data_IF_355288875553
#
_entry.id   IF_355288875553
#
_cell.length_a   1.000
_cell.length_b   1.000
_cell.length_c   1.000
_cell.angle_alpha   90.00
_cell.angle_beta   90.00
_cell.angle_gamma   90.00
#
_symmetry.space_group_name_H-M   'P 1'
#
loop_
_entity.id
_entity.type
_entity.pdbx_description
1 polymer ?
#
# COMPACT_ATOMS: atom_id res chain seq x y z
N UNK A 1 2.16 -4.80 8.97
CA UNK A 1 2.58 -4.03 9.01
C UNK A 1 1.45 -2.76 9.94
N UNK A 2 1.56 -1.85 10.52
CA UNK A 2 0.71 -1.20 11.64
C UNK A 2 -0.31 -0.32 10.76
N UNK A 3 -0.48 -0.11 9.43
CA UNK A 3 -1.54 0.84 8.62
C UNK A 3 -2.65 -0.02 8.55
N UNK A 4 -3.09 -1.10 8.42
CA UNK A 4 -4.48 -1.73 8.62
C UNK A 4 -4.53 -3.02 9.72
N UNK A 5 -4.30 -2.78 10.75
CA UNK A 5 -3.67 -3.63 11.88
C UNK A 5 -4.49 -5.04 11.76
N UNK A 6 -5.94 -4.76 11.82
CA UNK A 6 -7.41 -6.26 11.78
C UNK A 6 -7.51 -6.64 10.38
N UNK A 7 -6.99 -5.66 9.37
CA UNK A 7 -7.57 -6.33 7.95
C UNK A 7 -6.13 -6.79 7.59
N UNK A 8 -5.19 -6.31 8.05
CA UNK A 8 -3.67 -7.61 7.43
C UNK A 8 -3.71 -8.85 8.25
N UNK A 9 -3.99 -8.56 9.63
CA UNK A 9 -4.22 -10.11 10.01
C UNK A 9 -5.59 -10.99 9.82
N UNK A 10 -6.20 -10.14 9.47
CA UNK A 10 -7.66 -11.16 8.59
C UNK A 10 -7.09 -12.24 7.05
N UNK A 11 -6.58 -10.82 6.70
CA UNK A 11 -5.77 -11.07 5.32
C UNK A 11 -4.68 -12.28 5.47
N UNK A 12 -3.77 -12.58 6.38
CA UNK A 12 -2.98 -13.49 6.50
C UNK A 12 -3.71 -14.75 7.09
N UNK A 13 -4.48 -14.61 8.47
CA UNK A 13 -5.27 -15.30 9.11
C UNK A 13 -6.19 -16.28 8.03
N UNK A 14 -6.88 -15.71 7.84
CA UNK A 14 -8.49 -16.59 6.61
C UNK A 14 -7.66 -17.18 5.88
N UNK A 15 -7.15 -17.18 4.60
CA UNK A 15 -6.73 -18.40 3.36
C UNK A 15 -5.92 -19.36 4.02
N UNK A 16 -5.31 -19.03 5.26
CA UNK A 16 -3.86 -20.17 5.92
C UNK A 16 -4.62 -20.96 6.71
N UNK A 17 -5.86 -20.50 7.73
CA UNK A 17 -6.89 -21.41 8.44
C UNK A 17 -7.97 -22.28 7.50
N UNK A 18 -8.22 -21.43 6.05
CA UNK A 18 -8.78 -22.19 5.15
C UNK A 18 -8.09 -23.15 4.47
N UNK A 19 -6.63 -23.07 4.33
CA UNK A 19 -5.73 -24.05 3.72
C UNK A 19 -5.28 -25.50 4.66
N UNK A 20 -5.51 -24.92 5.85
CA UNK A 20 -5.46 -26.19 6.74
C UNK A 20 -4.06 -25.93 7.62
N UNK A 21 -3.67 -24.88 7.60
CA UNK A 21 -2.47 -24.30 8.08
C UNK A 21 -2.39 -24.21 9.80
N UNK A 22 -1.16 -24.23 10.45
CA UNK A 22 -0.87 -23.36 11.63
C UNK A 22 -0.03 -22.10 11.55
N UNK A 23 -0.21 -21.28 12.41
CA UNK A 23 0.68 -20.40 12.42
C UNK A 23 1.08 -19.60 13.20
N UNK A 24 1.96 -18.42 13.40
CA UNK A 24 2.63 -18.03 13.88
C UNK A 24 2.52 -16.52 13.51
N UNK A 25 1.53 -15.64 13.98
CA UNK A 25 1.54 -14.14 13.43
C UNK A 25 2.13 -13.38 14.50
N UNK A 26 2.89 -12.81 13.62
CA UNK A 26 3.97 -11.36 14.90
C UNK A 26 3.13 -9.68 14.32
N UNK A 27 2.29 -9.05 15.07
CA UNK A 27 1.86 -7.74 14.41
C UNK A 27 2.76 -6.78 14.73
N UNK A 28 2.83 -5.49 14.08
CA UNK A 28 3.86 -4.60 14.07
C UNK A 28 3.96 -4.41 15.46
N UNK A 29 4.97 -3.43 16.07
CA UNK A 29 4.67 -3.00 17.79
C UNK A 29 4.24 -1.88 17.67
N UNK A 30 3.71 -1.20 17.19
CA UNK A 30 3.18 0.11 17.13
C UNK A 30 2.12 -0.13 17.53
N UNK A 31 1.11 -1.44 16.72
CA UNK A 31 -0.71 -1.72 16.92
C UNK A 31 -0.62 -3.06 17.19
N UNK A 32 -0.15 -3.86 18.26
CA UNK A 32 -0.47 -5.28 18.35
C UNK A 32 -2.25 -5.77 19.23
N UNK A 33 -2.57 -4.55 19.72
CA UNK A 33 -3.84 -5.08 20.52
C UNK A 33 -4.74 -5.45 19.64
N UNK A 34 -5.31 -4.48 18.40
CA UNK A 34 -6.69 -5.28 17.59
C UNK A 34 -6.28 -6.55 17.27
N UNK A 35 -4.69 -7.07 16.88
CA UNK A 35 -4.47 -8.36 16.50
C UNK A 35 -4.52 -9.47 17.72
N UNK A 36 -4.57 -8.79 19.38
CA UNK A 36 -4.57 -10.05 20.20
C UNK A 36 -5.95 -9.68 20.47
N UNK A 37 -6.93 -8.48 20.06
CA UNK A 37 -8.33 -9.15 20.57
C UNK A 37 -8.93 -9.62 19.23
N UNK A 38 -8.55 -9.79 17.90
CA UNK A 38 -9.08 -10.57 16.59
C UNK A 38 -8.74 -12.04 17.19
N UNK A 39 -7.18 -12.67 18.04
CA UNK A 39 -7.05 -13.74 18.32
C UNK A 39 -8.33 -14.52 19.52
N UNK A 40 -8.47 -13.01 20.48
CA UNK A 40 -10.11 -13.71 21.09
C UNK A 40 -11.04 -14.05 20.07
N UNK A 41 -11.21 -12.99 19.89
CA UNK A 41 -12.74 -13.87 18.58
C UNK A 41 -12.33 -14.73 17.93
N UNK A 42 -11.25 -15.16 17.21
CA UNK A 42 -11.26 -16.59 17.14
C UNK A 42 -11.20 -17.50 17.91
N UNK A 43 -10.21 -17.94 19.07
CA UNK A 43 -11.13 -19.00 20.05
C UNK A 43 -12.22 -19.15 20.55
N UNK A 44 -12.85 -17.59 20.72
CA UNK A 44 -14.28 -17.60 21.30
C UNK A 44 -15.07 -18.47 19.62
N UNK A 45 -14.75 -18.25 18.60
CA UNK A 45 -15.25 -18.65 17.17
C UNK A 45 -15.06 -20.56 17.15
N UNK A 46 -14.17 -20.92 18.40
CA UNK A 46 -13.70 -22.72 18.18
C UNK A 46 -12.30 -22.99 17.52
N UNK A 47 -11.65 -21.59 17.08
CA UNK A 47 -10.46 -22.17 16.58
C UNK A 47 -9.58 -23.04 17.38
N UNK A 48 -9.00 -23.86 16.88
CA UNK A 48 -8.42 -24.98 18.17
C UNK A 48 -6.96 -24.55 18.81
N UNK A 49 -6.55 -24.63 20.19
CA UNK A 49 -5.31 -24.01 21.00
C UNK A 49 -4.70 -24.29 19.72
N UNK A 50 -3.46 -23.61 19.22
CA UNK A 50 -1.88 -23.72 18.78
C UNK A 50 -1.84 -23.43 17.45
N UNK A 51 -3.18 -23.59 16.91
CA UNK A 51 -3.20 -22.88 15.62
C UNK A 51 -3.34 -21.96 15.27
N UNK A 52 -3.48 -21.06 15.87
CA UNK A 52 -2.77 -19.25 15.84
C UNK A 52 -1.79 -19.22 17.26
N UNK A 53 -0.83 -18.43 16.91
CA UNK A 53 -0.18 -18.22 18.16
C UNK A 53 0.21 -16.80 17.37
N UNK A 54 0.06 -15.68 18.78
CA UNK A 54 0.22 -14.05 18.15
C UNK A 54 1.71 -13.76 18.87
N UNK A 55 2.81 -13.47 18.77
CA UNK A 55 4.08 -13.42 19.45
C UNK A 55 4.00 -11.47 19.02
N UNK A 56 3.85 -10.38 19.93
CA UNK A 56 4.26 -9.84 20.31
C UNK A 56 5.80 -9.44 20.57
N UNK A 57 6.34 -8.56 19.95
CA UNK A 57 7.45 -7.83 20.17
C UNK A 57 7.76 -6.87 19.76
N UNK A 58 8.98 -5.80 20.51
CA UNK A 58 9.45 -4.67 20.08
C UNK A 58 10.75 -4.63 18.79
N UNK A 59 11.36 -6.41 19.40
CA UNK A 59 12.76 -7.08 18.50
C UNK A 59 12.29 -7.67 17.50
N UNK A 60 11.72 -7.62 15.88
CA UNK A 60 11.30 -8.64 15.20
C UNK A 60 12.34 -9.23 15.10
N UNK A 61 13.57 -9.27 14.88
CA UNK A 61 14.78 -9.85 14.38
C UNK A 61 15.07 -11.07 15.20
N UNK A 62 15.39 -10.08 16.18
CA UNK A 62 15.58 -11.70 17.40
C UNK A 62 14.35 -12.73 17.21
N UNK A 63 13.31 -12.56 16.94
CA UNK A 63 12.15 -13.81 17.25
C UNK A 63 12.66 -14.20 15.72
N UNK A 64 11.92 -13.39 14.61
CA UNK A 64 11.92 -13.66 13.19
C UNK A 64 13.12 -14.96 12.91
N UNK A 65 14.21 -14.19 12.65
CA UNK A 65 15.32 -15.22 12.11
C UNK A 65 15.65 -15.94 12.40
N UNK A 66 15.84 -16.46 13.72
CA UNK A 66 15.96 -17.95 14.20
C UNK A 66 14.97 -18.85 13.51
N UNK A 67 13.53 -18.14 13.29
CA UNK A 67 12.61 -19.14 13.53
C UNK A 67 12.58 -19.44 12.12
N UNK A 68 12.84 -18.40 10.89
CA UNK A 68 13.20 -18.93 9.23
C UNK A 68 14.39 -19.90 9.04
N UNK A 69 15.33 -19.63 9.82
CA UNK A 69 17.19 -20.50 9.91
C UNK A 69 16.62 -21.40 10.75
N UNK A 70 15.81 -22.22 11.66
CA UNK A 70 15.37 -23.36 12.35
C UNK A 70 14.66 -24.27 11.42
N UNK A 71 14.84 -24.02 10.31
CA UNK A 71 13.97 -25.22 9.58
C UNK A 71 12.61 -25.66 10.09
N UNK A 72 11.43 -25.10 10.98
CA UNK A 72 10.58 -25.09 11.16
C UNK A 72 9.48 -24.68 10.55
N UNK A 73 9.76 -23.55 9.75
CA UNK A 73 8.20 -22.50 9.10
C UNK A 73 8.56 -23.33 7.58
N UNK A 74 7.70 -23.53 6.88
CA UNK A 74 7.38 -23.53 5.33
C UNK A 74 7.01 -22.71 4.40
N UNK A 75 6.58 -21.26 5.07
CA UNK A 75 5.84 -20.43 4.57
C UNK A 75 6.06 -19.54 5.33
N UNK A 76 6.85 -18.24 4.65
CA UNK A 76 6.88 -16.98 5.21
C UNK A 76 5.49 -15.65 4.10
N UNK A 77 4.87 -15.28 4.68
CA UNK A 77 3.95 -14.24 4.56
C UNK A 77 3.89 -12.84 4.91
N UNK A 78 4.82 -11.81 4.48
CA UNK A 78 4.72 -10.86 4.84
C UNK A 78 4.37 -9.49 4.08
N UNK A 79 4.43 -8.91 4.73
CA UNK A 79 3.84 -7.50 4.12
C UNK A 79 4.72 -6.36 4.93
N UNK A 80 4.85 -5.07 4.50
CA UNK A 80 5.84 -3.97 4.88
C UNK A 80 6.77 -3.58 4.11
N UNK A 81 8.30 -2.95 4.36
CA UNK A 81 8.65 -2.24 3.73
C UNK A 81 9.30 -3.33 2.59
N UNK A 82 9.85 -2.63 1.40
CA UNK A 82 10.69 -3.63 0.33
C UNK A 82 12.20 -3.57 0.95
N UNK A 83 12.66 -3.01 1.64
CA UNK A 83 13.84 -3.68 2.08
C UNK A 83 13.92 -4.61 3.41
N UNK A 84 13.00 -4.82 4.44
CA UNK A 84 13.01 -5.58 4.87
C UNK A 84 12.38 -6.96 4.36
N UNK A 85 11.41 -6.74 3.47
CA UNK A 85 11.03 -8.11 2.36
C UNK A 85 12.25 -8.12 2.15
N UNK A 86 13.28 -8.00 1.56
CA UNK A 86 14.71 -8.29 1.56
C UNK A 86 15.47 -8.95 2.13
N UNK A 87 15.61 -8.16 3.05
CA UNK A 87 16.22 -8.98 4.48
C UNK A 87 15.41 -10.21 4.58
N UNK A 88 14.05 -10.60 4.47
CA UNK A 88 13.31 -11.57 4.68
C UNK A 88 13.66 -12.75 3.87
N UNK A 89 13.33 -12.50 2.42
CA UNK A 89 13.80 -13.47 1.26
C UNK A 89 15.25 -14.01 1.17
N UNK A 90 16.16 -13.54 1.86
CA UNK A 90 17.80 -13.67 2.34
C UNK A 90 18.27 -14.38 3.17
N UNK A 91 17.38 -14.46 4.69
CA UNK A 91 16.85 -15.73 5.27
C UNK A 91 16.37 -16.29 5.20
N UNK A 92 15.33 -16.69 4.44
CA UNK A 92 14.44 -17.72 3.96
C UNK A 92 15.24 -18.49 2.75
N UNK A 93 16.24 -17.92 2.17
CA UNK A 93 16.88 -18.53 1.21
C UNK A 93 17.53 -19.36 1.54
N UNK A 94 18.45 -19.45 2.80
CA UNK A 94 19.23 -20.89 3.69
C UNK A 94 18.19 -22.34 3.67
N UNK A 95 16.85 -21.81 3.79
CA UNK A 95 15.99 -23.08 4.43
C UNK A 95 15.12 -23.60 2.92
N UNK A 96 15.14 -22.72 2.30
CA UNK A 96 14.15 -22.51 0.64
C UNK A 96 12.98 -22.47 1.31
N UNK A 97 12.52 -21.39 2.44
CA UNK A 97 11.20 -21.52 2.67
C UNK A 97 10.21 -20.64 1.54
N UNK A 98 9.03 -20.92 1.79
CA UNK A 98 8.50 -20.30 0.93
C UNK A 98 7.80 -18.97 0.75
N UNK A 99 7.79 -17.61 0.43
CA UNK A 99 7.42 -16.56 0.51
C UNK A 99 6.46 -15.93 -0.57
N UNK A 100 5.49 -15.35 0.16
CA UNK A 100 5.04 -13.79 -0.42
C UNK A 100 4.51 -12.74 0.28
N UNK A 101 5.06 -11.89 -0.17
CA UNK A 101 5.37 -10.63 -0.01
C UNK A 101 4.75 -9.34 -0.59
N UNK A 102 3.74 -8.75 0.07
CA UNK A 102 3.00 -7.88 -0.12
C UNK A 102 4.03 -5.82 0.18
N UNK A 103 4.36 -5.68 -1.02
CA UNK A 103 5.48 -4.79 -0.44
C UNK A 103 5.34 -3.24 -0.48
N UNK A 104 6.31 -1.71 -0.72
CA UNK A 104 5.72 -0.77 -0.78
C UNK A 104 5.69 -0.26 -2.18
N UNK A 105 4.59 0.75 -2.30
CA UNK A 105 4.16 1.36 -3.87
C UNK A 105 5.20 2.57 -3.86
N UNK A 106 4.52 3.60 -4.98
CA UNK A 106 4.52 5.08 -5.52
C UNK A 106 3.73 4.73 -6.70
N UNK A 107 2.24 4.99 -6.34
CA UNK A 107 1.23 4.15 -7.29
C UNK A 107 1.35 5.39 -8.20
N UNK A 108 1.26 5.38 -9.55
CA UNK A 108 0.81 6.39 -10.55
C UNK A 108 -0.79 7.01 -10.18
N UNK A 109 -1.26 7.78 -10.48
CA UNK A 109 -2.68 8.54 -10.49
C UNK A 109 -2.86 8.78 -12.02
N UNK A 110 -3.23 9.21 -12.96
CA UNK A 110 -3.11 9.27 -14.47
C UNK A 110 -4.71 9.81 -14.55
N UNK A 111 -4.64 11.08 -15.13
CA UNK A 111 -5.92 11.89 -15.42
C UNK A 111 -5.76 12.36 -16.51
N UNK A 112 -6.65 11.79 -17.48
CA UNK A 112 -6.42 12.47 -19.20
C UNK A 112 -7.56 13.63 -19.01
N UNK A 113 -7.37 14.25 -20.20
CA UNK A 113 -7.73 15.37 -20.91
C UNK A 113 -9.20 15.39 -21.08
N UNK A 114 -10.29 14.26 -21.29
CA UNK A 114 -11.39 13.45 -21.43
C UNK A 114 -12.31 13.27 -20.02
N UNK A 115 -11.40 12.83 -18.90
CA UNK A 115 -11.42 12.65 -17.79
C UNK A 115 -12.64 13.26 -16.97
N UNK A 116 -13.43 12.65 -16.26
CA UNK A 116 -14.73 13.34 -15.39
C UNK A 116 -13.44 13.60 -14.48
N UNK A 117 -13.46 14.78 -14.38
CA UNK A 117 -13.11 15.42 -12.92
C UNK A 117 -13.49 15.41 -11.90
N UNK A 118 -15.08 15.30 -11.26
CA UNK A 118 -15.31 15.23 -10.61
C UNK A 118 -15.22 13.93 -9.68
N UNK A 119 -15.07 13.15 -10.66
CA UNK A 119 -14.67 11.56 -10.28
C UNK A 119 -13.49 10.99 -10.07
N UNK A 120 -12.40 11.74 -10.88
CA UNK A 120 -11.15 11.72 -10.53
C UNK A 120 -10.46 12.55 -9.41
N UNK A 121 -11.11 13.49 -8.98
CA UNK A 121 -11.02 14.13 -7.94
C UNK A 121 -11.55 13.53 -6.51
N UNK A 122 -12.63 12.68 -6.80
CA UNK A 122 -12.81 11.88 -5.51
C UNK A 122 -12.19 10.78 -5.85
N UNK A 123 -11.88 10.04 -7.26
CA UNK A 123 -11.18 9.13 -7.00
C UNK A 123 -9.30 9.33 -6.12
N UNK A 124 -9.15 10.18 -6.70
CA UNK A 124 -7.66 10.66 -5.45
C UNK A 124 -7.98 11.01 -4.49
N UNK A 125 -9.17 11.68 -3.76
CA UNK A 125 -9.09 12.07 -2.62
C UNK A 125 -9.25 10.43 -2.19
N UNK A 126 -9.69 9.29 -2.28
CA UNK A 126 -9.96 7.99 -1.68
C UNK A 126 -8.43 7.08 -1.88
N UNK A 127 -8.19 7.32 -3.22
CA UNK A 127 -6.61 6.79 -3.22
C UNK A 127 -5.74 7.38 -2.13
N UNK A 128 -5.53 8.72 -2.12
CA UNK A 128 -4.10 9.31 -1.51
C UNK A 128 -4.85 9.38 0.25
N UNK A 129 -6.01 9.82 0.79
CA UNK A 129 -6.49 9.72 1.84
C UNK A 129 -6.72 8.52 2.78
N UNK A 130 -6.91 7.69 2.34
CA UNK A 130 -7.23 6.42 2.78
C UNK A 130 -6.12 6.47 3.80
N UNK A 131 -6.36 6.32 5.29
CA UNK A 131 -5.90 6.30 6.69
C UNK A 131 -4.31 7.38 6.30
N UNK A 132 -4.99 8.47 6.38
CA UNK A 132 -4.23 9.59 6.21
C UNK A 132 -2.76 9.63 5.16
N UNK A 133 -3.26 8.48 4.27
CA UNK A 133 -2.05 8.11 2.99
C UNK A 133 -0.91 7.12 3.72
N UNK A 134 -1.03 6.57 5.00
CA UNK A 134 -0.41 5.33 5.45
C UNK A 134 -0.93 4.51 4.37
N UNK A 135 -0.51 3.70 3.47
CA UNK A 135 -1.43 3.32 2.38
C UNK A 135 -0.34 2.53 1.16
N UNK A 136 -0.18 1.60 1.14
CA UNK A 136 1.11 0.92 -0.07
C UNK A 136 0.54 1.16 -1.35
N UNK A 137 -1.22 1.44 -1.00
CA UNK A 137 -1.86 1.35 -2.35
C UNK A 137 -2.23 2.97 -2.92
N UNK A 138 -1.66 4.08 -1.68
CA UNK A 138 -1.83 5.37 -1.85
C UNK A 138 -1.16 6.26 -3.37
N UNK A 139 -2.05 7.04 -3.59
CA UNK A 139 -1.86 7.73 -5.22
C UNK A 139 -0.30 8.95 -5.00
N UNK A 140 0.94 8.51 -4.97
CA UNK A 140 1.57 8.96 -5.05
C UNK A 140 2.23 9.95 -5.96
N UNK A 141 2.09 9.64 -6.89
CA UNK A 141 2.26 10.19 -8.23
C UNK A 141 0.97 10.67 -9.12
N UNK A 142 0.79 11.73 -9.19
CA UNK A 142 -0.50 12.45 -9.73
C UNK A 142 -0.47 13.06 -10.81
N UNK A 143 -0.78 12.30 -12.07
CA UNK A 143 -0.14 12.44 -13.18
C UNK A 143 -1.52 13.54 -13.84
N UNK A 144 -1.46 14.92 -14.34
CA UNK A 144 -2.85 15.26 -14.88
C UNK A 144 -2.19 15.50 -16.36
N UNK A 145 -3.21 15.38 -17.46
CA UNK A 145 -3.12 16.33 -18.80
C UNK A 145 -3.00 17.79 -18.69
N UNK A 146 -1.94 18.83 -18.91
CA UNK A 146 -1.96 19.66 -19.46
C UNK A 146 -3.15 20.33 -18.98
N UNK A 147 -4.18 20.26 -20.30
CA UNK A 147 -5.51 20.62 -20.20
C UNK A 147 -6.25 20.96 -19.25
N UNK A 148 -6.68 19.92 -18.41
CA UNK A 148 -6.92 19.88 -16.89
C UNK A 148 -6.10 19.90 -15.85
N UNK A 149 -4.92 20.08 -16.18
CA UNK A 149 -4.11 20.33 -14.68
C UNK A 149 -4.72 21.35 -13.72
N UNK A 150 -4.98 22.54 -14.25
CA UNK A 150 -5.24 23.86 -13.06
C UNK A 150 -6.83 23.53 -12.75
N UNK A 151 -7.51 23.05 -13.19
CA UNK A 151 -8.77 22.49 -12.37
C UNK A 151 -8.77 21.42 -11.97
N UNK A 152 -8.57 20.46 -11.85
CA UNK A 152 -7.67 19.38 -11.18
C UNK A 152 -6.98 19.69 -9.83
N UNK A 153 -5.97 20.50 -9.64
CA UNK A 153 -5.52 21.17 -8.80
C UNK A 153 -5.94 21.83 -7.65
N UNK A 154 -6.94 23.04 -8.27
CA UNK A 154 -7.91 23.79 -8.03
C UNK A 154 -8.99 22.80 -7.11
N UNK A 155 -9.57 21.82 -7.71
CA UNK A 155 -10.78 20.58 -6.89
C UNK A 155 -9.97 20.14 -5.62
N UNK A 156 -9.17 19.27 -5.86
CA UNK A 156 -8.60 18.48 -5.04
C UNK A 156 -7.57 19.25 -3.81
N UNK A 157 -7.00 20.65 -4.01
CA UNK A 157 -6.25 21.56 -3.46
C UNK A 157 -7.72 21.86 -1.82
N UNK A 158 -8.50 22.14 -2.72
CA UNK A 158 -10.51 22.95 -2.08
C UNK A 158 -10.54 21.19 -1.03
N UNK A 159 -10.70 19.95 -1.70
CA UNK A 159 -10.96 19.16 -0.85
C UNK A 159 -9.76 18.99 0.24
N UNK A 160 -8.94 18.68 -0.02
CA UNK A 160 -7.79 18.47 1.22
C UNK A 160 -7.82 19.61 1.72
N UNK A 161 -8.14 21.02 1.95
CA UNK A 161 -7.96 21.86 2.99
C UNK A 161 -9.32 22.08 3.64
N UNK A 162 -10.28 21.21 3.19
CA UNK A 162 -11.71 20.93 3.86
C UNK A 162 -11.54 20.27 5.36
N UNK A 163 -10.54 19.28 5.10
CA UNK A 163 -10.50 18.02 5.88
C UNK A 163 -9.73 18.51 7.13
N UNK A 164 -10.59 17.87 8.28
CA UNK A 164 -10.78 18.19 9.82
C UNK A 164 -9.41 17.35 10.32
N UNK A 165 -8.28 17.74 10.85
CA UNK A 165 -7.30 17.03 11.54
C UNK A 165 -7.43 17.49 13.13
N UNK A 166 -7.16 16.21 13.81
CA UNK A 166 -6.95 15.92 15.41
C UNK A 166 -7.67 14.35 15.57
N UNK A 167 -8.00 14.37 16.76
CA UNK A 167 -7.65 13.10 17.57
C UNK A 167 -8.76 11.72 16.64
N UNK A 168 -8.36 10.62 16.25
CA UNK A 168 -9.06 10.11 15.78
C UNK A 168 -10.08 9.53 16.24
N UNK A 169 -10.28 9.74 17.66
CA UNK A 169 -11.41 8.99 18.32
C UNK A 169 -12.17 10.14 18.55
N UNK A 170 -12.15 11.28 18.48
CA UNK A 170 -12.97 12.83 18.28
C UNK A 170 -13.68 12.55 17.05
N UNK A 171 -14.56 12.96 17.37
CA UNK A 171 -16.17 13.41 16.38
C UNK A 171 -15.69 14.24 15.91
N UNK A 172 -16.14 14.04 14.29
CA UNK A 172 -16.13 15.13 13.13
C UNK A 172 -14.65 15.01 12.83
N UNK A 173 -13.63 14.47 12.82
CA UNK A 173 -12.20 14.25 12.72
C UNK A 173 -11.94 13.67 11.21
N UNK A 174 -11.14 14.03 10.23
CA UNK A 174 -10.85 13.86 9.10
C UNK A 174 -9.61 12.98 9.32
N UNK A 175 -8.75 13.74 9.77
CA UNK A 175 -7.23 13.20 9.41
C UNK A 175 -6.75 13.40 10.87
N UNK A 176 -6.26 11.81 11.14
CA UNK A 176 -5.46 11.39 12.44
C UNK A 176 -4.25 11.92 12.51
N UNK A 177 -3.47 11.56 13.58
CA UNK A 177 -1.98 11.52 13.30
C UNK A 177 -1.35 10.64 12.52
N UNK A 178 -0.61 10.80 12.27
CA UNK A 178 0.38 9.56 11.63
C UNK A 178 0.86 8.81 12.73
N UNK A 179 1.46 7.53 12.22
CA UNK A 179 1.94 6.44 13.62
C UNK A 179 2.52 6.63 14.37
N UNK A 180 4.05 7.57 14.13
CA UNK A 180 4.89 7.79 14.92
C UNK A 180 5.97 9.29 14.02
N UNK A 181 6.71 9.28 15.35
CA UNK A 181 7.63 10.50 14.59
C UNK A 181 8.56 10.47 13.32
N UNK A 182 8.76 9.50 13.25
CA UNK A 182 10.02 8.84 12.15
C UNK A 182 9.04 8.97 10.98
N UNK A 183 7.93 8.79 10.68
CA UNK A 183 7.07 8.94 9.82
C UNK A 183 6.77 9.93 9.36
N UNK A 184 6.31 10.92 10.23
CA UNK A 184 6.59 13.25 10.18
C UNK A 184 7.40 13.24 9.76
N UNK A 185 8.57 12.59 10.35
CA UNK A 185 9.63 13.48 9.69
C UNK A 185 10.51 13.90 8.48
N UNK A 186 9.62 11.69 8.02
CA UNK A 186 10.08 11.44 6.55
C UNK A 186 9.11 12.43 5.43
N UNK A 187 8.31 12.47 5.75
CA UNK A 187 6.89 13.07 4.73
C UNK A 187 6.96 14.52 5.21
N UNK A 188 7.66 15.66 6.31
CA UNK A 188 8.63 16.72 6.10
C UNK A 188 9.59 16.67 5.52
N UNK A 189 10.11 15.70 5.33
CA UNK A 189 11.34 15.96 4.60
C UNK A 189 11.54 15.76 3.25
N UNK A 190 10.48 15.16 3.08
CA UNK A 190 10.05 14.88 1.18
C UNK A 190 9.19 15.67 1.06
N UNK A 191 8.83 16.99 1.85
CA UNK A 191 8.07 18.09 1.31
C UNK A 191 8.87 18.95 0.94
N UNK A 192 10.04 18.96 2.34
CA UNK A 192 11.15 20.16 1.82
C UNK A 192 11.71 20.14 0.67
N UNK A 193 12.25 19.01 0.14
CA UNK A 193 13.12 18.54 -0.96
C UNK A 193 12.51 19.11 -2.23
N UNK A 194 10.72 18.54 -2.11
CA UNK A 194 10.46 18.63 -3.07
C UNK A 194 10.12 20.53 -3.27
N UNK A 195 9.89 21.08 -2.55
CA UNK A 195 9.56 23.04 -2.23
C UNK A 195 11.23 23.42 -2.84
N UNK A 196 12.11 23.00 -2.34
CA UNK A 196 13.83 23.10 -2.03
C UNK A 196 14.38 23.05 -3.90
N UNK A 197 13.44 22.06 -4.77
CA UNK A 197 13.56 22.05 -6.00
C UNK A 197 12.37 22.76 -7.21
N UNK A 198 11.35 23.49 -6.83
CA UNK A 198 10.61 24.58 -7.04
C UNK A 198 9.55 23.94 -6.96
N UNK A 199 9.08 22.67 -6.30
CA UNK A 199 7.59 22.79 -6.25
C UNK A 199 6.66 23.90 -5.40
N UNK A 200 5.30 23.77 -5.82
CA UNK A 200 4.40 24.55 -4.89
C UNK A 200 3.74 24.33 -4.12
N UNK A 201 3.25 24.61 -2.72
CA UNK A 201 2.77 24.20 -2.27
C UNK A 201 1.55 24.87 -2.00
N UNK A 202 -0.16 24.09 -2.38
CA UNK A 202 -1.02 24.84 -2.64
C UNK A 202 -1.93 24.97 -1.20
N UNK A 203 -1.79 24.05 -0.80
CA UNK A 203 -2.15 23.67 0.93
C UNK A 203 -1.66 23.02 1.59
N UNK A 204 -1.53 23.06 3.32
CA UNK A 204 -0.61 22.40 3.82
C UNK A 204 0.60 22.38 4.03
N UNK A 205 1.52 21.61 4.28
CA UNK A 205 2.99 21.34 4.15
C UNK A 205 3.43 22.11 5.15
N UNK A 206 3.22 22.81 6.45
CA UNK A 206 3.76 22.75 7.76
C UNK A 206 3.29 21.82 8.97
N UNK A 207 4.16 21.78 9.60
CA UNK A 207 3.88 20.85 10.61
C UNK A 207 3.02 22.01 11.91
N UNK A 208 2.20 21.17 12.58
CA UNK A 208 1.43 21.86 13.35
C UNK A 208 1.90 21.65 14.80
N UNK A 209 1.74 22.92 15.47
CA UNK A 209 2.44 22.77 16.94
C UNK A 209 1.37 22.19 17.62
N UNK A 210 1.99 21.75 18.82
CA UNK A 210 1.55 20.96 19.83
C UNK A 210 1.82 19.25 19.75
N UNK A 211 1.29 18.31 20.78
CA UNK A 211 1.35 16.92 21.20
C UNK A 211 0.88 16.14 19.93
N UNK A 212 1.51 14.69 19.98
CA UNK A 212 0.84 14.03 18.42
C UNK A 212 1.65 14.00 17.29
N UNK A 213 1.59 13.19 16.22
CA UNK A 213 2.65 13.01 15.19
C UNK A 213 1.56 13.77 13.59
N UNK A 214 1.22 14.67 13.98
CA UNK A 214 0.42 15.32 12.82
C UNK A 214 0.99 15.90 11.64
N UNK A 215 0.37 15.79 10.54
CA UNK A 215 0.41 16.12 9.29
C UNK A 215 -0.77 16.74 8.70
N UNK A 216 -0.46 17.99 8.15
CA UNK A 216 -1.61 18.68 7.55
C UNK A 216 -2.03 17.77 6.19
N UNK A 217 -2.61 17.47 5.38
CA UNK A 217 -3.78 17.42 4.01
C UNK A 217 -2.78 18.58 3.16
N UNK A 218 -1.84 17.86 2.37
CA UNK A 218 -0.74 18.87 1.64
C UNK A 218 -0.84 18.45 0.42
N UNK A 219 -1.08 19.23 -0.72
CA UNK A 219 -0.95 19.22 -2.32
C UNK A 219 0.60 20.18 -2.65
N UNK A 220 1.01 19.24 -3.60
CA UNK A 220 2.26 19.97 -3.97
C UNK A 220 1.50 20.03 -5.43
N UNK A 221 2.05 21.37 -6.12
CA UNK A 221 2.01 21.26 -7.46
C UNK A 221 3.44 21.51 -8.09
N UNK A 222 3.31 21.56 -9.91
CA UNK A 222 4.64 21.57 -10.24
C UNK A 222 5.71 20.77 -9.99
N UNK A 223 5.72 19.99 -9.41
CA UNK A 223 6.85 18.59 -8.51
C UNK A 223 7.96 18.43 -9.29
N UNK A 224 9.26 18.84 -9.27
CA UNK A 224 10.14 18.46 -9.98
C UNK A 224 10.15 16.84 -10.67
N UNK A 225 10.39 16.30 -11.65
CA UNK A 225 11.14 14.75 -11.82
C UNK A 225 11.96 14.45 -11.12
N UNK A 226 12.59 14.88 -10.64
CA UNK A 226 14.03 14.89 -9.55
C UNK A 226 13.89 14.98 -8.04
N UNK A 227 12.30 15.38 -7.88
CA UNK A 227 12.13 15.72 -6.21
C UNK A 227 12.16 14.04 -6.23
N UNK A 228 12.59 14.03 -4.36
CA UNK A 228 13.17 12.94 -3.43
C UNK A 228 11.83 11.86 -3.86
N UNK A 229 10.48 12.26 -3.68
CA UNK A 229 9.21 11.79 -3.53
C UNK A 229 8.84 10.78 -4.47
N UNK A 230 9.43 11.71 -5.83
CA UNK A 230 9.45 10.16 -6.87
C UNK A 230 10.05 9.28 -6.43
N UNK A 231 11.31 9.16 -6.27
CA UNK A 231 11.33 7.45 -5.96
C UNK A 231 11.36 7.63 -4.62
N UNK A 232 10.80 7.75 -3.80
CA UNK A 232 10.43 7.21 -1.95
C UNK A 232 9.16 6.98 -2.09
N UNK A 233 8.55 5.77 -1.23
CA UNK A 233 6.95 6.27 -0.70
C UNK A 233 7.02 6.98 0.22
N UNK A 234 5.77 8.27 -0.01
CA UNK A 234 5.36 8.68 0.79
C UNK A 234 5.21 8.73 2.29
N UNK A 235 3.96 7.77 2.37
CA UNK A 235 2.87 7.19 3.51
C UNK A 235 2.94 8.27 4.30
N UNK A 236 2.01 9.22 3.89
CA UNK A 236 1.66 10.07 4.21
C UNK A 236 0.71 10.76 3.43
N UNK A 237 -0.45 12.23 4.34
CA UNK A 237 -1.32 13.02 3.57
C UNK A 237 -0.40 14.02 2.56
N UNK A 238 0.21 13.57 1.55
CA UNK A 238 0.62 14.53 0.53
C UNK A 238 0.16 14.05 -0.76
N UNK A 239 -0.64 14.64 -1.44
CA UNK A 239 -1.02 14.11 -2.99
C UNK A 239 0.38 15.33 -3.50
N UNK A 240 1.08 14.53 -4.71
CA UNK A 240 2.06 15.78 -5.33
C UNK A 240 1.92 15.39 -6.87
N UNK A 241 1.32 16.91 -7.53
CA UNK A 241 0.74 16.78 -8.89
C UNK A 241 1.73 16.93 -10.01
N UNK A 242 2.22 16.17 -11.36
CA UNK A 242 2.82 16.33 -11.77
C UNK A 242 2.08 16.85 -13.40
N UNK A 243 2.57 17.12 -14.18
CA UNK A 243 1.90 17.15 -15.57
C UNK A 243 2.18 16.07 -16.31
N UNK A 244 1.32 16.17 -17.68
CA UNK A 244 1.95 15.58 -19.11
C UNK A 244 1.06 15.63 -19.92
N UNK A 245 1.37 15.74 -21.48
CA UNK A 245 0.46 15.84 -22.81
C UNK A 245 0.45 14.63 -23.70
N UNK A 246 1.36 13.52 -23.55
CA UNK A 246 1.78 12.76 -24.48
C UNK A 246 1.06 11.33 -23.38
N UNK A 247 0.28 10.33 -24.39
CA UNK A 247 0.17 9.46 -23.72
C UNK A 247 1.46 8.26 -23.65
N UNK A 248 2.25 8.45 -24.38
CA UNK A 248 3.39 7.40 -24.65
C UNK A 248 4.10 7.72 -23.38
N UNK A 249 4.48 8.99 -22.54
CA UNK A 249 5.39 10.11 -21.92
C UNK A 249 4.74 9.78 -20.42
N UNK A 250 3.56 9.82 -20.34
CA UNK A 250 2.91 9.38 -19.15
C UNK A 250 3.12 8.22 -18.53
N UNK A 251 2.69 6.85 -19.64
CA UNK A 251 2.69 5.36 -19.36
C UNK A 251 4.55 5.76 -18.99
N UNK A 252 5.23 5.83 -19.65
CA UNK A 252 6.53 5.80 -19.45
C UNK A 252 7.27 5.98 -18.36
N UNK A 253 6.97 7.51 -18.01
CA UNK A 253 7.11 8.09 -16.43
C UNK A 253 6.39 7.33 -15.14
N UNK A 254 5.16 6.93 -15.63
CA UNK A 254 4.19 5.83 -14.45
C UNK A 254 4.93 4.62 -14.52
N UNK A 255 5.51 4.08 -15.23
CA UNK A 255 6.37 2.79 -14.90
C UNK A 255 8.07 2.80 -14.80
N UNK A 256 8.58 3.93 -14.67
CA UNK A 256 9.93 4.26 -14.31
C UNK A 256 9.71 4.66 -12.31
N UNK A 257 10.06 3.67 -12.44
CA UNK A 257 10.41 3.34 -10.39
C UNK A 257 10.02 2.08 -10.42
N UNK A 258 10.98 1.39 -9.64
CA UNK A 258 10.84 -0.07 -9.10
C UNK A 258 9.97 -0.51 -8.54
N UNK A 259 8.97 -0.03 -8.15
CA UNK A 259 7.39 -0.43 -7.53
C UNK A 259 6.53 -1.14 -8.84
N UNK A 260 5.62 -1.62 -8.69
CA UNK A 260 4.79 -2.17 -9.40
C UNK A 260 3.70 -2.82 -8.55
N UNK A 261 2.59 -1.49 -7.45
CA UNK A 261 1.60 -2.52 -6.84
C UNK A 261 0.15 -2.14 -7.20
N UNK A 262 -0.45 -0.76 -7.69
CA UNK A 262 -1.26 -0.56 -8.19
C UNK A 262 -0.90 0.78 -9.10
N UNK A 263 -2.08 0.75 -9.82
CA UNK A 263 -2.05 2.19 -10.35
C UNK A 263 -3.49 2.73 -10.69
N UNK A 264 -3.83 3.99 -11.16
CA UNK A 264 -5.10 4.33 -11.16
C UNK A 264 -4.94 5.40 -12.54
N UNK A 265 -6.06 5.16 -13.52
CA UNK A 265 -6.29 5.73 -15.05
C UNK A 265 -7.74 6.48 -14.87
N UNK A 266 -7.94 7.64 -14.68
CA UNK A 266 -9.26 8.57 -15.54
C UNK A 266 -9.41 8.47 -16.74
N UNK A 267 -10.20 8.23 -17.29
CA UNK A 267 -10.49 8.75 -18.53
C UNK A 267 -12.08 8.28 -19.29
N UNK A 268 -12.86 8.85 -20.03
CA UNK A 268 -13.73 7.90 -20.59
C UNK A 268 -13.89 7.88 -22.32
N UNK A 269 -12.92 7.12 -22.30
CA UNK A 269 -12.23 6.35 -23.65
C UNK A 269 -12.08 4.74 -22.77
N UNK A 270 -12.71 3.92 -23.05
CA UNK A 270 -12.58 2.68 -23.04
C UNK A 270 -11.51 2.05 -23.36
N UNK A 271 -11.51 2.53 -24.72
CA UNK A 271 -9.93 1.91 -25.65
C UNK A 271 -8.60 1.76 -24.93
N UNK A 272 -8.79 3.97 -24.62
CA UNK A 272 -7.90 4.20 -24.07
C UNK A 272 -7.64 3.91 -22.54
N UNK A 273 -8.71 3.47 -21.98
CA UNK A 273 -8.23 2.88 -20.56
C UNK A 273 -8.07 1.47 -20.20
N UNK A 274 -7.91 0.49 -21.38
CA UNK A 274 -7.82 -0.64 -21.25
C UNK A 274 -5.99 -0.47 -21.97
N UNK A 275 -5.95 -0.15 -23.22
CA UNK A 275 -4.64 -0.06 -23.83
C UNK A 275 -3.38 0.22 -22.76
N UNK A 276 -3.92 1.35 -21.77
CA UNK A 276 -3.10 2.36 -21.18
C UNK A 276 -2.95 1.26 -19.71
N UNK A 277 -3.99 0.68 -19.09
CA UNK A 277 -3.91 -0.39 -18.08
C UNK A 277 -3.15 -1.56 -18.21
N UNK A 278 -3.04 -1.91 -19.62
CA UNK A 278 -2.39 -2.77 -19.90
C UNK A 278 -0.57 -3.04 -20.12
N UNK A 279 -0.70 -1.60 -20.27
CA UNK A 279 0.88 -0.74 -20.61
C UNK A 279 1.23 -0.52 -19.31
N UNK A 280 0.79 -0.60 -18.12
CA UNK A 280 1.38 0.02 -16.99
C UNK A 280 1.78 -1.72 -16.21
N UNK A 281 3.22 -1.24 -15.79
CA UNK A 281 3.85 -2.48 -15.13
C UNK A 281 3.43 -2.58 -13.69
N UNK A 282 2.02 -2.38 -13.28
CA UNK A 282 1.93 -2.73 -11.61
C UNK A 282 0.26 -4.19 -12.01
N UNK A 283 0.28 -4.66 -10.87
CA UNK A 283 -0.37 -5.63 -10.37
C UNK A 283 -2.08 -5.56 -10.02
N UNK A 284 -2.21 -4.24 -10.10
CA UNK A 284 -3.67 -3.93 -9.91
C UNK A 284 -3.90 -2.36 -10.91
N UNK A 285 -4.68 -2.64 -11.24
CA UNK A 285 -5.01 -1.04 -12.17
C UNK A 285 -6.45 -0.78 -11.91
N UNK A 286 -6.87 0.27 -11.54
CA UNK A 286 -7.99 1.05 -10.86
C UNK A 286 -8.45 1.93 -12.31
N UNK A 287 -9.38 1.28 -12.95
CA UNK A 287 -10.08 2.40 -14.45
C UNK A 287 -10.93 3.31 -13.67
N UNK A 288 -11.12 4.41 -13.42
CA UNK A 288 -12.18 5.74 -13.12
C UNK A 288 -12.67 5.45 -11.63
N UNK A 289 -11.50 4.71 -10.53
CA UNK A 289 -12.14 3.94 -9.27
C UNK A 289 -10.90 4.55 -8.31
N UNK A 290 -10.95 5.18 -7.27
CA UNK A 290 -9.74 5.27 -6.47
C UNK A 290 -9.46 4.25 -5.21
N UNK A 291 -10.48 3.19 -5.71
CA UNK A 291 -10.82 1.54 -4.66
C UNK A 291 -10.50 0.66 -5.59
N UNK A 292 -9.10 -0.18 -5.19
CA UNK A 292 -9.34 -1.28 -5.75
C UNK A 292 -9.07 -2.75 -4.93
N UNK A 293 -9.35 -2.30 -3.41
CA UNK A 293 -9.04 -3.25 -2.47
C UNK A 293 -10.16 -3.97 -2.16
N UNK A 294 -10.67 -5.30 -2.45
CA UNK A 294 -11.76 -6.20 -2.94
C UNK A 294 -11.72 -7.74 -2.51
N UNK A 295 -12.30 -8.21 -1.23
CA UNK A 295 -11.41 -9.28 -0.76
C UNK A 295 -11.86 -10.55 -1.89
N UNK A 296 -12.47 -10.04 -2.41
CA UNK A 296 -12.99 -11.31 -3.74
C UNK A 296 -12.12 -11.34 -4.84
N UNK A 297 -10.96 -10.20 -5.25
CA UNK A 297 -9.95 -9.87 -5.95
C UNK A 297 -8.57 -9.91 -5.82
N UNK A 298 -7.61 -10.63 -6.32
CA UNK A 298 -6.15 -11.05 -6.28
C UNK A 298 -6.02 -9.38 -6.08
N UNK A 299 -5.17 -9.32 -4.92
CA UNK A 299 -4.04 -8.01 -4.81
C UNK A 299 -2.48 -8.39 -4.50
N UNK A 300 -1.85 -7.84 -4.94
CA UNK A 300 -0.56 -7.74 -5.02
C UNK A 300 0.08 -6.96 -5.79
N UNK A 301 1.47 -6.72 -5.96
CA UNK A 301 2.48 -6.22 -6.56
C UNK A 301 3.00 -6.92 -7.47
N UNK A 302 3.83 -6.10 -8.51
CA UNK A 302 5.13 -6.85 -9.28
C UNK A 302 6.19 -6.36 -9.35
N UNK A 303 7.49 -6.46 -9.94
CA UNK A 303 8.58 -5.37 -9.90
C UNK A 303 9.16 -6.01 -8.14
N UNK A 304 10.15 -4.42 -7.56
CA UNK A 304 10.12 -4.92 -6.18
C UNK A 304 8.73 -4.18 -4.98
N UNK A 305 7.19 -4.28 -5.89
CA UNK A 305 6.46 -3.94 -4.89
C UNK A 305 5.95 -5.57 -4.20
N UNK A 306 6.32 -7.12 -4.78
CA UNK A 306 5.85 -8.04 -3.78
C UNK A 306 6.39 -9.08 -4.40
N UNK A 307 6.10 -10.55 -4.42
CA UNK A 307 5.85 -11.91 -5.06
C UNK A 307 4.74 -12.46 -4.45
N UNK A 308 3.70 -13.22 -5.25
CA UNK A 308 2.69 -14.01 -4.77
C UNK A 308 1.15 -12.97 -4.72
N UNK A 309 -0.10 -13.44 -4.76
CA UNK A 309 -0.84 -12.84 -4.03
C UNK A 309 -1.78 -12.87 -3.39
N UNK A 310 -2.26 -11.82 -2.56
CA UNK A 310 -3.76 -12.41 -1.58
C UNK A 310 -4.67 -12.33 -1.92
N UNK A 311 -5.92 -12.04 -1.30
CA UNK A 311 -6.90 -12.14 -2.00
C UNK A 311 -7.90 -13.17 -3.08
N UNK A 312 -9.47 -12.56 -3.30
CA UNK A 312 -9.65 -13.49 -4.24
C UNK A 312 -9.81 -15.06 -3.75
N UNK A 313 -9.79 -15.94 -4.90
CA UNK A 313 -9.59 -17.30 -5.19
C UNK A 313 -8.54 -17.58 -4.91
N UNK A 314 -7.34 -16.83 -5.40
CA UNK A 314 -6.10 -17.19 -5.73
C UNK A 314 -4.80 -16.91 -4.48
N UNK A 315 -5.43 -16.28 -3.49
CA UNK A 315 -4.62 -15.99 -1.91
C UNK A 315 -4.83 -17.05 -1.90
N UNK A 316 -5.51 -18.08 -1.63
CA UNK A 316 -5.43 -19.60 -1.06
C UNK A 316 -4.23 -20.45 -1.42
N UNK A 317 -3.86 -20.12 -2.52
CA UNK A 317 -2.18 -20.79 -3.49
C UNK A 317 -1.00 -20.24 -3.07
N UNK A 318 -1.03 -19.41 -2.33
CA UNK A 318 -0.17 -19.37 -1.31
C UNK A 318 -0.19 -19.95 -0.27
N UNK A 319 -0.79 -20.86 0.47
CA UNK A 319 -0.54 -21.70 1.20
C UNK A 319 -0.89 -23.04 0.91
N UNK A 320 -1.01 -23.75 -0.20
CA UNK A 320 -1.22 -24.85 -0.63
C UNK A 320 0.17 -25.43 -1.45
N UNK A 321 0.38 -26.69 -1.12
CA UNK A 321 1.25 -27.90 -2.09
C UNK A 321 1.32 -28.53 -2.81
N UNK A 322 1.27 -28.60 -4.30
CA UNK A 322 1.18 -29.72 -5.22
C UNK A 322 1.50 -31.37 -4.91
N UNK A 323 0.87 -32.00 -5.04
CA UNK A 323 1.06 -33.12 -4.80
C UNK A 323 0.65 -34.32 -6.07
N UNK A 324 1.64 -34.58 -6.73
CA UNK A 324 1.41 -35.57 -7.89
C UNK A 324 1.37 -37.32 -7.16
N UNK A 325 0.32 -37.78 -7.56
CA UNK A 325 0.61 -39.35 -7.89
C UNK A 325 0.15 -39.85 -9.03
N UNK A 326 1.72 -40.44 -9.57
CA UNK A 326 1.09 -41.69 -10.15
C UNK A 326 1.35 -42.95 -9.50
N UNK A 327 0.23 -43.77 -10.61
CA UNK A 327 -0.36 -45.14 -10.07
C UNK A 327 -0.13 -45.86 -11.70
N UNK A 328 1.30 -46.78 -11.49
CA UNK A 328 1.09 -47.33 -12.98
C UNK A 328 0.30 -48.57 -13.36
N UNK A 329 -0.44 -48.30 -14.25
CA UNK A 329 -1.49 -49.43 -14.72
C UNK A 329 -0.93 -50.68 -15.55
N UNK A 330 -1.01 -52.04 -14.95
CA UNK A 330 -0.69 -52.88 -15.46
C UNK A 330 0.65 -54.00 -14.60
N UNK A 331 0.66 -53.49 -13.71
CA UNK A 331 1.87 -54.53 -12.75
C UNK A 331 1.44 -55.83 -11.93
#
# INVERSE_FOLDING_TARGET
PWNFPLAMGTRKIGPAVAAGCTMILKPAPQTPLSTLALAGVLAEAGLPPGVLNILTTSDAAAVVEPLLRGGGIRKLSFTGSTQVGRILLTQCADTVVRTSLELGGNAPFIVFEDADLDAAVDGAMVAKMRNMGEACTAANRIYVHTDVAEDFAARLTARMASLSVGDGTAPGTDVGPLIDGAGREKVQRLVRDAVGRGAKILTGGELPDGPGHFYPPTVLAQVPRDAELTGTEIFGPVAALFTFEDEDDVVRTANDTEWGLVSYVFTRDLDRALRVGERLETGMVGINTGLVSNPAAPFGGVKQSGLGREGGSVGIDEFLEYKYLAIPYGS
#
